data_IF_302201696295
#
_entry.id   IF_302201696295
#
_cell.length_a   1.000
_cell.length_b   1.000
_cell.length_c   1.000
_cell.angle_alpha   90.00
_cell.angle_beta   90.00
_cell.angle_gamma   90.00
#
_symmetry.space_group_name_H-M   'P 1'
#
loop_
_entity.id
_entity.type
_entity.pdbx_description
1 polymer ?
#
# COMPACT_ATOMS: atom_id res chain seq x y z
N UNK A 1 3.16 8.19 -13.88
CA UNK A 1 4.13 8.91 -13.23
C UNK A 1 4.28 8.73 -11.50
N UNK A 2 4.67 7.95 -10.88
CA UNK A 2 4.20 7.59 -9.63
C UNK A 2 4.22 8.60 -8.92
N UNK A 3 3.28 9.15 -8.36
CA UNK A 3 3.32 10.00 -6.84
C UNK A 3 3.74 9.80 -6.13
N UNK A 4 4.47 10.96 -4.97
CA UNK A 4 5.81 10.74 -4.31
C UNK A 4 4.67 10.04 -3.22
N UNK A 5 3.38 10.19 -2.92
CA UNK A 5 2.69 9.48 -2.10
C UNK A 5 2.50 7.53 -2.56
N UNK A 6 2.14 8.00 -3.66
CA UNK A 6 2.45 6.16 -4.08
C UNK A 6 3.73 5.35 -3.31
N UNK A 7 4.44 5.98 -4.16
CA UNK A 7 6.39 5.44 -3.29
C UNK A 7 6.48 5.60 -2.23
N UNK A 8 6.02 6.45 -1.33
CA UNK A 8 6.11 6.50 0.13
C UNK A 8 4.86 5.32 0.87
N UNK A 9 4.24 4.91 0.43
CA UNK A 9 3.06 3.77 0.41
C UNK A 9 3.71 2.39 0.17
N UNK A 10 4.39 2.28 -0.99
CA UNK A 10 5.13 1.00 -1.19
C UNK A 10 6.17 1.01 -1.01
N UNK A 11 6.94 1.60 0.08
CA UNK A 11 8.19 1.94 0.47
C UNK A 11 7.86 1.57 2.02
N UNK A 12 6.74 1.99 2.68
CA UNK A 12 6.23 1.46 3.96
C UNK A 12 5.75 0.16 3.91
N UNK A 13 4.98 0.02 3.04
CA UNK A 13 4.34 -1.92 3.01
C UNK A 13 5.80 -3.04 2.53
N UNK A 14 6.77 -2.54 2.04
CA UNK A 14 7.86 -3.49 1.71
C UNK A 14 8.72 -3.49 3.27
N UNK A 15 8.76 -2.65 4.07
CA UNK A 15 9.53 -2.58 5.20
C UNK A 15 8.85 -2.98 6.44
N UNK A 16 7.53 -3.19 6.24
CA UNK A 16 6.69 -3.77 6.41
C UNK A 16 6.08 -4.73 6.20
N UNK A 17 6.64 -5.39 5.30
CA UNK A 17 6.23 -6.88 4.37
C UNK A 17 5.79 -8.47 4.80
N UNK A 18 6.20 -8.37 6.31
CA UNK A 18 5.68 -9.57 7.23
C UNK A 18 4.50 -9.62 8.03
N UNK A 19 3.66 -8.04 7.58
CA UNK A 19 2.47 -7.91 8.53
C UNK A 19 1.45 -7.11 7.71
N UNK A 20 0.21 -7.10 7.92
CA UNK A 20 -0.62 -6.65 7.52
C UNK A 20 -0.52 -4.84 8.19
N UNK A 21 -0.61 -4.19 7.59
CA UNK A 21 -0.86 -2.28 7.63
C UNK A 21 -1.92 -1.79 7.71
N UNK A 22 -2.47 -1.26 8.53
CA UNK A 22 -4.12 -0.78 8.45
C UNK A 22 -3.54 0.77 7.51
N UNK A 23 -4.74 0.84 7.17
CA UNK A 23 -4.73 2.25 6.06
C UNK A 23 -5.11 3.67 7.04
N UNK A 24 -4.91 3.81 7.89
CA UNK A 24 -4.51 3.98 9.11
C UNK A 24 -3.13 5.16 10.08
N UNK A 25 -2.52 3.41 9.99
CA UNK A 25 -1.30 3.55 9.64
C UNK A 25 -0.60 4.34 8.68
N UNK A 26 -1.02 4.28 7.15
CA UNK A 26 -0.68 4.80 6.62
C UNK A 26 -0.92 6.17 6.41
N UNK A 27 -2.21 6.26 6.76
CA UNK A 27 -2.22 7.83 6.95
C UNK A 27 -1.82 8.43 8.28
N UNK A 28 -1.58 8.05 9.42
CA UNK A 28 -0.17 8.66 10.41
C UNK A 28 0.78 8.72 9.31
N UNK A 29 1.36 7.86 9.12
CA UNK A 29 2.82 8.09 8.41
C UNK A 29 3.02 9.11 7.28
N UNK A 30 1.86 9.42 6.70
CA UNK A 30 1.68 10.35 5.84
C UNK A 30 1.25 11.65 5.63
N UNK A 31 1.08 11.90 7.07
CA UNK A 31 0.05 13.30 7.37
C UNK A 31 -1.27 13.00 6.30
N UNK A 32 -1.86 12.42 6.35
CA UNK A 32 -2.99 12.90 5.50
C UNK A 32 -4.28 11.83 5.47
N UNK A 33 -5.59 11.86 5.19
CA UNK A 33 -6.91 11.25 5.29
C UNK A 33 -7.10 9.98 4.84
N UNK A 34 -7.45 8.91 5.71
CA UNK A 34 -7.52 7.38 5.53
C UNK A 34 -8.12 7.55 3.54
N UNK A 35 -8.80 8.48 3.59
CA UNK A 35 -9.62 8.17 2.17
C UNK A 35 -8.52 8.67 1.38
N UNK A 36 -7.43 9.62 1.58
CA UNK A 36 -6.33 9.71 0.35
C UNK A 36 -5.58 8.64 0.51
N UNK A 37 -5.27 7.51 1.13
CA UNK A 37 -4.55 6.19 1.28
C UNK A 37 -5.45 5.41 0.82
N UNK A 38 -6.58 5.01 0.97
CA UNK A 38 -7.31 4.20 -0.07
C UNK A 38 -7.51 4.51 -1.10
N UNK A 39 -7.80 5.58 -1.94
CA UNK A 39 -7.36 6.14 -3.34
C UNK A 39 -6.11 6.19 -3.35
N UNK A 40 -5.09 6.39 -3.06
CA UNK A 40 -3.65 6.08 -3.57
C UNK A 40 -3.24 4.27 -3.62
N UNK A 41 -3.98 3.44 -2.66
CA UNK A 41 -3.43 1.96 -2.85
C UNK A 41 -4.23 1.34 -4.03
N UNK A 42 -5.86 1.74 -4.02
CA UNK A 42 -6.63 1.34 -5.45
C UNK A 42 -5.57 2.05 -6.40
N UNK A 43 -5.06 2.67 -6.60
CA UNK A 43 -3.87 3.28 -7.79
C UNK A 43 -2.78 2.18 -8.11
N UNK A 44 -2.38 2.17 -6.94
CA UNK A 44 -0.77 0.90 -6.66
C UNK A 44 -1.38 -0.46 -7.43
N UNK A 45 -2.81 -0.67 -7.02
CA UNK A 45 -3.36 -2.31 -7.10
C UNK A 45 -3.64 -1.96 -8.94
N UNK A 46 -3.99 -1.03 -9.39
CA UNK A 46 -4.15 -0.88 -11.00
C UNK A 46 -3.03 -0.86 -11.62
N UNK A 47 -1.84 -0.50 -11.21
CA UNK A 47 -0.31 0.50 -11.62
C UNK A 47 0.16 -0.95 -11.60
N UNK A 48 0.01 -1.65 -10.73
CA UNK A 48 1.22 -2.75 -10.04
C UNK A 48 0.31 -3.92 -11.35
N UNK A 49 0.52 -3.89 -12.62
CA UNK A 49 1.01 -4.61 -13.46
C UNK A 49 2.02 -5.32 -13.80
N UNK A 50 2.98 -5.45 -12.36
CA UNK A 50 4.51 -6.33 -12.81
C UNK A 50 4.43 -7.03 -11.90
N UNK A 51 4.95 -8.36 -13.05
CA UNK A 51 4.93 -10.20 -13.16
C UNK A 51 5.94 -9.94 -11.44
N UNK A 52 5.83 -10.51 -10.43
CA UNK A 52 5.85 -10.65 -9.23
C UNK A 52 5.87 -10.14 -7.58
N UNK A 53 4.68 -8.99 -8.29
CA UNK A 53 4.05 -7.99 -6.66
C UNK A 53 3.07 -8.60 -7.19
N UNK A 54 2.23 -8.29 -5.86
CA UNK A 54 0.48 -8.38 -5.30
C UNK A 54 0.66 -7.26 -4.48
N UNK A 55 -0.53 -6.92 -4.11
CA UNK A 55 -0.88 -6.00 -2.95
C UNK A 55 -2.42 -6.62 -2.77
N UNK A 56 -2.06 -7.53 -1.50
CA UNK A 56 -3.31 -7.93 -0.82
C UNK A 56 -3.99 -7.07 0.24
N UNK A 57 -5.15 -7.07 0.00
CA UNK A 57 -6.26 -6.31 0.68
C UNK A 57 -6.88 -7.19 1.62
N UNK A 58 -6.91 -7.34 3.03
CA UNK A 58 -8.02 -8.19 3.48
C UNK A 58 -8.73 -7.32 4.76
N UNK A 59 -10.10 -7.24 4.73
CA UNK A 59 -11.00 -6.69 5.35
C UNK A 59 -10.91 -6.90 7.00
N UNK A 60 -10.75 -5.93 7.93
CA UNK A 60 -10.07 -5.83 9.19
C UNK A 60 -8.71 -6.13 9.57
N UNK A 61 -7.81 -5.98 8.58
CA UNK A 61 -6.80 -6.43 8.85
C UNK A 61 -5.73 -4.86 8.14
N UNK A 62 -5.91 -4.91 6.98
CA UNK A 62 -5.78 -3.85 6.37
C UNK A 62 -4.75 -4.50 4.68
N UNK A 63 -3.19 -4.26 4.16
CA UNK A 63 -2.61 -3.65 3.54
C UNK A 63 -1.35 -4.91 3.67
N UNK A 64 -1.08 -5.86 2.49
CA UNK A 64 0.01 -6.38 3.01
C UNK A 64 0.68 -6.36 1.09
N UNK A 65 2.06 -6.06 1.19
CA UNK A 65 2.90 -6.40 -0.05
C UNK A 65 3.51 -7.73 0.05
N UNK A 66 3.08 -8.70 -0.89
CA UNK A 66 3.74 -9.70 -1.46
C UNK A 66 4.77 -10.18 -2.61
N UNK A 67 5.69 -11.00 -2.72
CA UNK A 67 6.68 -10.88 -4.01
C UNK A 67 6.22 -12.12 -4.31
N UNK A 68 6.19 -12.63 -5.23
CA UNK A 68 5.31 -13.69 -6.22
C UNK A 68 7.32 -14.65 -6.36
N UNK A 69 7.45 -15.29 -6.16
CA UNK A 69 9.37 -15.82 -6.46
C UNK A 69 9.37 -16.58 -7.87
#
# INVERSE_FOLDING_TARGET
>A
MLNIKEKDILQFLIKNKERFVTSKELAEYLSCSDRTVRNVLKLIEKTMIIQGVRLISKQGQGYQIFFEN
#
